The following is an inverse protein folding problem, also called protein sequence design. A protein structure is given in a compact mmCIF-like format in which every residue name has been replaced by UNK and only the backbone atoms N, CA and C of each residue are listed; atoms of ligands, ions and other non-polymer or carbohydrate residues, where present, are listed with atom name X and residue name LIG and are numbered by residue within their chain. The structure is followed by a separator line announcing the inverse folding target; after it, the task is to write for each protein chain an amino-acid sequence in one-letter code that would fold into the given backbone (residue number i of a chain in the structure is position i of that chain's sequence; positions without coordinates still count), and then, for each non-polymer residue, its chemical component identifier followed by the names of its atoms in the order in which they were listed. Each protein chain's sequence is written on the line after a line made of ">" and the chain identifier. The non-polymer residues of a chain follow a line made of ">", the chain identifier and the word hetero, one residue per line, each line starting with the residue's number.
data_IF_360059826168
#
_entry.id   IF_360059826168
#
_cell.length_a   1.000
_cell.length_b   1.000
_cell.length_c   1.000
_cell.angle_alpha   90.00
_cell.angle_beta   90.00
_cell.angle_gamma   90.00
#
_symmetry.space_group_name_H-M   'P 1'
#
loop_
_entity.id
_entity.type
_entity.pdbx_description
1 polymer ?
#
# COMPACT_ATOMS: atom_id res chain seq x y z
N UNK A 1 -58.65 -19.30 -32.35
CA UNK A 1 -56.67 -19.30 -32.50
C UNK A 1 -56.09 -18.90 -31.57
N UNK A 2 -55.39 -19.00 -30.77
CA UNK A 2 -54.66 -18.43 -29.46
C UNK A 2 -52.88 -18.16 -29.79
N UNK A 3 -52.42 -17.29 -30.45
CA UNK A 3 -51.70 -17.29 -30.60
C UNK A 3 -50.23 -16.89 -29.80
N UNK A 4 -49.99 -18.24 -29.15
CA UNK A 4 -49.37 -18.15 -27.89
C UNK A 4 -47.82 -17.33 -28.55
N UNK A 5 -47.27 -16.34 -28.52
CA UNK A 5 -46.15 -15.12 -28.77
C UNK A 5 -45.43 -16.37 -28.07
N UNK A 6 -44.04 -17.09 -29.04
CA UNK A 6 -43.04 -17.70 -28.82
C UNK A 6 -42.14 -16.97 -28.53
N UNK A 7 -41.87 -15.98 -27.24
CA UNK A 7 -40.80 -15.15 -26.94
C UNK A 7 -39.44 -15.69 -26.77
N UNK A 8 -38.76 -16.04 -27.84
CA UNK A 8 -37.51 -16.40 -27.84
C UNK A 8 -36.71 -15.56 -26.94
N UNK A 9 -36.07 -16.18 -25.82
CA UNK A 9 -34.87 -15.32 -24.97
C UNK A 9 -33.85 -14.86 -26.02
N UNK A 10 -33.61 -13.59 -25.81
CA UNK A 10 -32.70 -13.30 -27.08
C UNK A 10 -31.30 -13.53 -25.97
N UNK A 11 -29.92 -13.71 -26.62
CA UNK A 11 -28.75 -14.24 -26.50
C UNK A 11 -28.51 -13.07 -25.77
N UNK A 12 -28.15 -12.68 -24.39
CA UNK A 12 -27.79 -11.54 -23.74
C UNK A 12 -26.23 -12.25 -23.42
N UNK A 13 -25.33 -11.19 -24.05
CA UNK A 13 -23.96 -11.14 -23.74
C UNK A 13 -23.30 -11.31 -22.39
N UNK A 14 -22.41 -12.13 -22.01
CA UNK A 14 -22.23 -12.88 -21.13
C UNK A 14 -21.38 -11.69 -20.53
N UNK A 15 -21.93 -11.31 -19.36
CA UNK A 15 -20.80 -10.10 -18.69
C UNK A 15 -19.53 -10.20 -18.61
N UNK A 16 -18.63 -9.26 -19.46
CA UNK A 16 -17.35 -9.52 -19.35
C UNK A 16 -16.53 -9.72 -18.19
N UNK A 17 -15.68 -10.52 -17.99
CA UNK A 17 -15.19 -11.03 -16.57
C UNK A 17 -14.31 -9.81 -16.22
N UNK A 18 -14.56 -8.80 -15.62
CA UNK A 18 -14.04 -7.70 -15.17
C UNK A 18 -13.15 -7.80 -13.51
N UNK A 19 -13.34 -9.44 -13.13
CA UNK A 19 -12.92 -9.10 -11.86
C UNK A 19 -11.52 -10.16 -11.57
N UNK A 20 -10.87 -10.30 -13.17
CA UNK A 20 -9.26 -10.36 -12.95
C UNK A 20 -7.67 -10.04 -12.43
N UNK A 21 -8.19 -8.52 -11.90
CA UNK A 21 -7.44 -7.85 -11.51
C UNK A 21 -7.05 -7.31 -9.73
N UNK A 22 -8.41 -7.27 -9.39
CA UNK A 22 -8.41 -7.07 -8.01
C UNK A 22 -7.72 -7.22 -7.17
N UNK A 23 -7.12 -8.51 -6.72
CA UNK A 23 -6.13 -8.90 -6.03
C UNK A 23 -4.33 -8.39 -6.08
N UNK A 24 -4.27 -7.77 -7.34
CA UNK A 24 -3.05 -6.94 -7.23
C UNK A 24 -3.30 -6.02 -6.07
N UNK A 25 -4.22 -5.36 -6.17
CA UNK A 25 -4.33 -3.97 -5.14
C UNK A 25 -4.01 -4.51 -3.40
N UNK A 26 -4.66 -6.00 -3.36
CA UNK A 26 -4.55 -6.70 -2.12
C UNK A 26 -3.14 -6.97 -2.18
N UNK A 27 -2.11 -7.45 -2.95
CA UNK A 27 -0.88 -7.78 -2.73
C UNK A 27 0.14 -6.51 -2.88
N UNK A 28 -0.27 -5.44 -3.28
CA UNK A 28 0.61 -4.29 -3.17
C UNK A 28 0.02 -3.87 -2.22
N UNK A 29 -0.91 -3.80 -1.50
CA UNK A 29 -1.21 -3.16 -0.20
C UNK A 29 -0.45 -3.58 1.10
N UNK A 30 -0.63 -5.04 1.21
CA UNK A 30 0.31 -5.88 1.84
C UNK A 30 1.72 -5.90 1.61
N UNK A 31 2.51 -5.36 1.02
CA UNK A 31 3.59 -5.48 0.23
C UNK A 31 4.09 -3.84 1.13
N UNK A 32 3.02 -2.93 0.66
CA UNK A 32 3.48 -1.92 1.45
C UNK A 32 3.44 -1.45 2.60
N UNK A 33 2.41 -2.14 3.32
CA UNK A 33 2.26 -2.52 4.81
C UNK A 33 3.52 -2.80 5.61
N UNK A 34 4.01 -4.43 4.76
CA UNK A 34 5.13 -4.81 5.34
C UNK A 34 6.36 -3.90 5.50
N UNK A 35 6.15 -3.31 4.11
CA UNK A 35 8.07 -2.22 4.05
C UNK A 35 7.18 -1.50 5.11
N UNK A 36 6.30 -0.61 5.45
CA UNK A 36 5.98 0.74 6.33
C UNK A 36 6.43 -0.28 7.72
N UNK A 37 6.15 -1.45 8.19
CA UNK A 37 6.23 -1.91 9.35
C UNK A 37 7.83 -2.20 9.41
N UNK A 38 8.25 -2.21 8.66
CA UNK A 38 10.02 -2.94 8.44
C UNK A 38 10.75 -1.20 8.31
N UNK A 39 10.16 -0.51 7.98
CA UNK A 39 10.24 1.06 8.16
C UNK A 39 10.58 1.63 9.75
N UNK A 40 9.67 1.10 10.36
CA UNK A 40 9.19 1.30 11.52
C UNK A 40 9.87 0.92 12.78
N UNK A 41 10.44 -0.47 12.50
CA UNK A 41 11.47 -1.05 13.41
C UNK A 41 12.65 -0.69 13.01
N UNK A 42 13.31 0.06 11.55
CA UNK A 42 14.61 0.61 11.52
C UNK A 42 14.56 2.06 12.15
N UNK A 43 13.46 2.95 12.45
CA UNK A 43 13.42 3.78 13.00
C UNK A 43 13.20 3.53 14.60
N UNK A 44 12.68 2.70 15.27
CA UNK A 44 12.80 2.13 16.60
C UNK A 44 14.06 1.57 17.33
N UNK A 45 15.02 1.03 16.31
CA UNK A 45 16.24 0.95 16.36
C UNK A 45 17.09 2.17 16.02
N UNK A 46 17.44 2.71 15.45
CA UNK A 46 18.06 4.30 15.45
C UNK A 46 17.15 4.75 16.51
N UNK A 47 16.24 4.79 17.02
CA UNK A 47 16.33 5.59 18.11
C UNK A 47 16.70 4.93 19.42
N UNK A 48 16.83 3.63 19.80
CA UNK A 48 17.63 3.12 20.75
C UNK A 48 19.26 3.12 20.67
N UNK A 49 19.44 3.26 19.48
CA UNK A 49 21.22 3.17 18.84
C UNK A 49 21.67 4.83 19.09
N UNK A 50 20.85 5.62 18.81
CA UNK A 50 20.99 7.02 19.54
C UNK A 50 21.95 7.73 18.26
N UNK A 51 21.68 6.77 16.93
CA UNK A 51 22.96 6.99 15.61
C UNK A 51 21.56 6.34 14.19
N UNK A 52 21.54 7.04 13.38
CA UNK A 52 21.06 7.46 12.19
C UNK A 52 21.95 7.66 11.10
N UNK A 53 22.36 5.52 10.49
CA UNK A 53 22.93 5.81 9.23
C UNK A 53 22.14 6.04 7.93
N UNK A 54 22.24 7.19 7.30
CA UNK A 54 21.64 7.16 6.06
C UNK A 54 22.60 6.12 5.01
N UNK A 55 22.49 5.16 4.41
CA UNK A 55 23.23 4.31 3.71
C UNK A 55 22.66 5.15 2.34
N UNK A 56 23.41 6.06 1.85
CA UNK A 56 23.28 6.72 0.42
C UNK A 56 23.87 5.84 -0.63
N UNK A 57 23.46 5.77 -1.38
CA UNK A 57 23.94 4.46 -2.25
C UNK A 57 24.81 5.38 -3.55
N UNK A 58 24.68 6.76 -3.39
CA UNK A 58 25.64 7.43 -4.33
C UNK A 58 26.05 8.53 -3.24
N UNK A 59 27.18 9.06 -2.43
CA UNK A 59 27.23 9.45 -1.48
C UNK A 59 28.18 8.86 -0.15
N UNK A 60 29.28 10.47 0.58
CA UNK A 60 29.46 9.80 1.97
C UNK A 60 28.68 9.23 2.77
N UNK A 61 29.08 8.26 3.25
CA UNK A 61 27.90 7.94 4.27
C UNK A 61 27.59 8.82 5.33
N UNK A 62 26.94 9.55 5.45
CA UNK A 62 26.32 10.38 6.68
C UNK A 62 25.84 9.52 7.72
N UNK A 63 26.39 9.82 8.81
CA UNK A 63 26.07 9.19 9.94
C UNK A 63 25.96 10.34 10.82
N UNK A 64 24.27 10.47 11.59
CA UNK A 64 24.34 11.44 12.35
C UNK A 64 24.14 10.87 13.55
N UNK A 65 24.70 11.18 14.59
CA UNK A 65 25.12 10.99 16.33
C UNK A 65 24.52 11.77 16.50
N UNK A 66 23.59 11.36 18.05
CA UNK A 66 22.49 12.33 18.76
C UNK A 66 23.49 12.96 19.70
N UNK A 67 24.85 12.48 19.79
CA UNK A 67 25.60 13.33 20.82
C UNK A 67 26.45 14.37 20.17
N UNK A 68 26.54 14.49 18.66
CA UNK A 68 27.11 15.01 17.58
C UNK A 68 26.63 16.54 17.23
N UNK A 69 25.33 15.98 16.82
CA UNK A 69 24.37 16.62 15.92
C UNK A 69 22.95 16.46 16.33
N UNK A 70 22.37 16.80 17.20
CA UNK A 70 21.10 16.46 17.54
C UNK A 70 19.90 17.16 16.80
N UNK A 71 20.29 18.61 16.57
CA UNK A 71 18.95 19.53 15.35
C UNK A 71 18.83 18.54 14.15
N UNK A 72 20.12 18.06 13.68
CA UNK A 72 20.26 17.12 12.27
C UNK A 72 19.33 16.01 12.62
N UNK A 73 19.81 15.07 13.32
CA UNK A 73 19.08 13.71 14.16
C UNK A 73 17.77 14.07 14.08
N UNK A 74 17.31 15.28 14.77
CA UNK A 74 15.70 15.02 14.92
C UNK A 74 14.89 15.10 13.60
N UNK A 75 15.85 16.34 13.07
CA UNK A 75 15.14 16.80 11.66
C UNK A 75 14.92 15.44 10.45
N UNK A 76 16.38 14.45 10.70
CA UNK A 76 16.17 13.39 9.32
C UNK A 76 15.21 12.47 9.90
N UNK A 77 15.23 12.28 11.25
CA UNK A 77 14.07 11.13 12.19
C UNK A 77 12.38 11.74 11.79
N UNK A 78 12.48 12.82 11.95
CA UNK A 78 10.74 13.29 11.72
C UNK A 78 10.81 13.32 10.14
N UNK A 79 11.79 13.48 9.15
CA UNK A 79 11.58 13.74 7.47
C UNK A 79 10.94 12.13 7.34
N UNK A 80 12.01 11.16 7.91
CA UNK A 80 11.84 9.55 8.09
C UNK A 80 10.40 8.71 8.35
N UNK A 81 10.29 9.57 9.70
CA UNK A 81 8.42 9.42 10.49
C UNK A 81 7.76 9.76 9.14
N UNK A 82 7.48 10.89 8.49
CA UNK A 82 6.48 11.31 8.25
C UNK A 82 6.62 10.80 6.73
N UNK A 83 7.61 10.32 6.01
CA UNK A 83 7.35 9.43 4.86
C UNK A 83 7.13 7.58 5.30
N UNK A 84 7.30 7.44 6.31
CA UNK A 84 6.67 6.09 6.93
C UNK A 84 5.53 6.53 7.04
N UNK A 85 5.06 7.18 7.59
CA UNK A 85 3.21 7.36 7.95
C UNK A 85 2.95 7.51 6.42
N UNK A 86 3.42 8.31 5.44
CA UNK A 86 2.58 8.74 3.76
C UNK A 86 2.69 7.10 3.38
N UNK A 87 3.84 6.44 3.46
CA UNK A 87 3.33 5.07 2.69
C UNK A 87 2.44 4.15 3.44
N UNK A 88 2.90 4.50 4.76
CA UNK A 88 1.41 3.08 5.47
C UNK A 88 0.10 3.82 5.12
N UNK A 89 -0.13 5.42 4.91
CA UNK A 89 -1.90 5.72 4.45
C UNK A 89 -1.65 5.22 3.40
N UNK A 90 -0.98 4.94 2.25
CA UNK A 90 -0.99 4.76 0.31
C UNK A 90 -1.30 3.10 0.82
N UNK A 91 -0.85 2.03 1.83
CA UNK A 91 -0.54 0.88 2.46
C UNK A 91 -1.99 0.65 2.33
N UNK A 92 -2.76 1.77 3.74
CA UNK A 92 -3.85 1.27 4.27
C UNK A 92 -5.39 1.53 2.61
N UNK A 93 -4.70 2.81 1.86
CA UNK A 93 -6.01 3.14 1.04
C UNK A 93 -6.17 2.28 -0.44
N UNK A 94 -4.76 1.52 -0.46
CA UNK A 94 -4.73 0.31 -1.78
C UNK A 94 -5.45 -0.65 -1.20
N UNK A 95 -5.54 -1.33 0.01
CA UNK A 95 -5.82 -1.97 0.40
C UNK A 95 -7.43 -2.22 0.63
N UNK A 96 -7.47 -0.39 1.06
CA UNK A 96 -9.65 -0.69 1.70
C UNK A 96 -9.68 -0.98 -0.34
N UNK A 97 -9.12 -0.10 -1.73
CA UNK A 97 -9.48 0.51 -2.78
C UNK A 97 -9.79 -1.20 -3.07
N UNK A 98 -8.51 -2.15 -3.18
CA UNK A 98 -8.70 -4.09 -3.72
C UNK A 98 -9.77 -4.08 -3.07
N UNK A 99 -9.90 -4.22 -1.48
CA UNK A 99 -11.37 -4.52 -1.02
C UNK A 99 -12.91 -4.24 -1.52
N UNK A 100 -12.64 -2.85 -1.94
CA UNK A 100 -13.95 -2.36 -2.33
C UNK A 100 -14.18 -2.72 -3.95
N UNK A 101 -13.60 -3.15 -4.57
CA UNK A 101 -13.38 -3.93 -5.79
C UNK A 101 -13.61 -5.31 -5.60
N UNK A 102 -12.56 -6.30 -4.79
CA UNK A 102 -13.45 -6.88 -4.90
C UNK A 102 -15.12 -7.47 -4.19
N UNK A 103 -15.54 -6.56 -2.77
CA UNK A 103 -16.71 -7.02 -2.75
C UNK A 103 -17.85 -6.32 -4.04
N UNK A 104 -17.13 -5.80 -4.82
CA UNK A 104 -18.36 -5.31 -6.17
C UNK A 104 -18.20 -6.70 -6.96
N UNK A 105 -17.01 -7.14 -7.22
CA UNK A 105 -17.23 -8.48 -8.18
C UNK A 105 -17.79 -10.04 -7.54
N UNK A 106 -17.68 -9.82 -5.82
CA UNK A 106 -18.64 -10.64 -5.68
C UNK A 106 -20.20 -10.56 -5.40
N UNK A 107 -20.51 -9.38 -5.30
CA UNK A 107 -21.93 -8.82 -5.31
C UNK A 107 -22.09 -8.96 -7.06
N UNK A 108 -21.88 -9.12 -7.83
CA UNK A 108 -22.24 -9.38 -9.38
C UNK A 108 -22.32 -11.18 -10.05
N UNK A 109 -22.24 -11.94 -9.00
CA UNK A 109 -22.26 -13.12 -9.36
C UNK A 109 -23.28 -13.77 -8.49
#
# INVERSE_FOLDING_TARGET
>A
MNQKRTRIPLPHPKPGKTGKGAWVFLLIGSVLLAVTALLGWTLASALQDGLIVTRNRAGPKLAYSQAQQPTQFYGELLWQCASTLLLGALAVATLWIGRVLMGTDKRRR
#
